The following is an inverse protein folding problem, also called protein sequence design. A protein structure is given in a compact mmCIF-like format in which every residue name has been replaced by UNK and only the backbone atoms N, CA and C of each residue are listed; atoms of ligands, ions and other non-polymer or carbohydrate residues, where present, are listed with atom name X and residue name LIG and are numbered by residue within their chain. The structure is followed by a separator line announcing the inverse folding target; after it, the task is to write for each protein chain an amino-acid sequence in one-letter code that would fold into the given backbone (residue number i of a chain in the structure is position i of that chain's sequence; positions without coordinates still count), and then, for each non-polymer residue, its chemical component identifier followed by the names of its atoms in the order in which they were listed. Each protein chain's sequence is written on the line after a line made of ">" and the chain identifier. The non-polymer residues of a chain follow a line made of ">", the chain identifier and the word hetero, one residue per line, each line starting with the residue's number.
data_IF_635597942612
#
_entry.id   IF_635597942612
#
_cell.length_a   1.000
_cell.length_b   1.000
_cell.length_c   1.000
_cell.angle_alpha   90.00
_cell.angle_beta   90.00
_cell.angle_gamma   90.00
#
_symmetry.space_group_name_H-M   'P 1'
#
loop_
_entity.id
_entity.type
_entity.pdbx_description
1 polymer ?
#
# COMPACT_ATOMS: atom_id res chain seq x y z
N UNK A 1 14.73 -16.57 29.02
CA UNK A 1 14.10 -15.92 29.41
C UNK A 1 12.63 -16.06 29.66
N UNK A 2 12.41 -17.42 28.55
CA UNK A 2 10.70 -18.00 27.79
C UNK A 2 10.82 -19.31 29.01
N UNK A 3 11.82 -20.00 29.76
CA UNK A 3 11.32 -20.71 30.68
C UNK A 3 10.49 -21.19 31.75
N UNK A 4 10.36 -19.59 32.51
CA UNK A 4 9.59 -18.81 33.66
C UNK A 4 8.40 -18.78 33.05
N UNK A 5 7.82 -18.69 32.07
CA UNK A 5 6.41 -17.88 31.40
C UNK A 5 5.20 -19.17 31.57
N UNK A 6 3.88 -18.62 32.07
CA UNK A 6 3.06 -19.75 32.16
C UNK A 6 2.68 -19.85 30.43
N UNK A 7 1.71 -20.95 30.29
CA UNK A 7 0.81 -21.33 28.90
C UNK A 7 0.81 -20.49 28.73
N UNK A 8 -0.24 -19.48 28.78
CA UNK A 8 -0.93 -17.94 28.22
C UNK A 8 0.18 -17.23 27.71
N UNK A 9 1.08 -16.39 28.55
CA UNK A 9 1.64 -15.64 28.28
C UNK A 9 2.80 -15.85 27.13
N UNK A 10 3.23 -17.96 26.97
CA UNK A 10 3.90 -17.35 25.92
C UNK A 10 3.34 -18.07 24.54
N UNK A 11 1.56 -18.30 24.49
CA UNK A 11 1.17 -18.55 23.26
C UNK A 11 0.88 -16.70 22.79
N UNK A 12 0.82 -15.72 24.27
CA UNK A 12 0.39 -14.61 23.81
C UNK A 12 1.64 -13.90 22.68
N UNK A 13 2.83 -14.19 23.24
CA UNK A 13 4.07 -13.74 23.08
C UNK A 13 3.99 -14.26 21.63
N UNK A 14 4.22 -15.44 21.20
CA UNK A 14 3.91 -15.91 19.81
C UNK A 14 3.16 -15.36 18.87
N UNK A 15 2.03 -15.18 19.54
CA UNK A 15 0.92 -14.84 18.88
C UNK A 15 1.15 -13.39 18.79
N UNK A 16 1.52 -12.48 19.52
CA UNK A 16 2.16 -10.90 19.29
C UNK A 16 3.93 -11.25 18.60
N UNK A 17 4.16 -11.91 18.16
CA UNK A 17 5.63 -12.17 17.25
C UNK A 17 4.90 -11.89 15.64
N UNK A 18 4.51 -12.94 15.42
CA UNK A 18 3.39 -13.50 14.22
C UNK A 18 2.52 -11.82 13.98
N UNK A 19 2.31 -11.60 14.79
CA UNK A 19 1.37 -10.58 14.35
C UNK A 19 2.19 -9.39 14.04
N UNK A 20 3.39 -8.79 15.17
CA UNK A 20 4.12 -7.55 15.10
C UNK A 20 4.89 -7.81 13.19
N UNK A 21 5.39 -9.37 12.90
CA UNK A 21 6.18 -9.73 11.72
C UNK A 21 5.10 -9.78 10.56
N UNK A 22 3.64 -10.37 10.51
CA UNK A 22 2.78 -10.41 9.29
C UNK A 22 2.48 -8.99 9.11
N UNK A 23 2.10 -7.88 10.25
CA UNK A 23 1.85 -6.39 9.89
C UNK A 23 2.41 -5.70 9.42
N UNK A 24 3.84 -5.56 9.71
CA UNK A 24 5.11 -4.94 9.66
C UNK A 24 5.13 -5.28 7.47
N UNK A 25 4.95 -6.90 7.39
CA UNK A 25 5.54 -7.48 6.35
C UNK A 25 4.33 -7.07 4.82
N UNK A 26 3.18 -6.84 5.43
CA UNK A 26 1.93 -6.58 4.61
C UNK A 26 1.69 -5.61 4.34
N UNK A 27 1.93 -4.71 5.54
CA UNK A 27 1.66 -3.32 5.77
C UNK A 27 3.03 -2.27 4.85
N UNK A 28 4.21 -2.76 4.31
CA UNK A 28 5.20 -2.62 3.41
C UNK A 28 4.80 -2.93 2.28
N UNK A 29 4.10 -4.09 2.58
CA UNK A 29 3.94 -4.88 0.43
C UNK A 29 2.71 -3.72 0.40
N UNK A 30 1.60 -3.78 1.47
CA UNK A 30 0.21 -2.87 1.05
C UNK A 30 0.43 -1.11 0.23
N UNK A 31 1.12 -0.58 1.35
CA UNK A 31 1.92 0.54 1.37
C UNK A 31 2.92 0.77 -0.11
N UNK A 32 3.54 -0.03 -0.56
CA UNK A 32 4.27 0.05 -1.50
C UNK A 32 3.72 -0.09 -2.59
N UNK A 33 2.72 -1.46 -2.78
CA UNK A 33 1.98 -0.88 -3.96
C UNK A 33 0.56 -0.19 -4.01
N UNK A 34 0.28 0.29 -3.02
CA UNK A 34 -0.69 1.58 -3.52
C UNK A 34 0.25 2.78 -3.61
N UNK A 35 1.12 3.00 -3.18
CA UNK A 35 2.03 4.01 -3.99
C UNK A 35 2.04 4.21 -5.29
N UNK A 36 2.70 2.70 -5.87
CA UNK A 36 3.13 2.61 -6.97
C UNK A 36 1.76 2.44 -8.15
N UNK A 37 0.41 2.35 -7.37
CA UNK A 37 -0.77 2.26 -7.85
C UNK A 37 -0.61 4.07 -8.42
N UNK A 38 -0.73 4.91 -7.24
CA UNK A 38 -0.71 6.25 -7.06
C UNK A 38 0.11 7.06 -8.17
N UNK A 39 1.29 6.49 -7.96
CA UNK A 39 2.28 6.71 -9.30
C UNK A 39 2.12 6.62 -10.95
N UNK A 40 1.85 5.66 -10.97
CA UNK A 40 1.38 4.89 -12.32
C UNK A 40 -0.24 5.61 -12.80
N UNK A 41 -1.22 6.00 -11.87
CA UNK A 41 -2.10 6.82 -12.13
C UNK A 41 -2.30 8.57 -12.34
N UNK A 42 -0.78 9.06 -11.52
CA UNK A 42 -0.39 10.39 -11.94
C UNK A 42 0.43 10.39 -13.29
N UNK A 43 0.89 9.52 -13.63
CA UNK A 43 1.54 9.45 -14.94
C UNK A 43 0.84 9.33 -16.08
N UNK A 44 -0.58 8.26 -16.00
CA UNK A 44 -1.22 8.40 -16.95
C UNK A 44 -2.21 9.41 -16.93
N UNK A 45 -2.32 10.17 -16.17
CA UNK A 45 -2.92 11.41 -15.84
C UNK A 45 -2.12 12.31 -17.28
N UNK A 46 -1.07 12.56 -16.23
CA UNK A 46 -0.36 13.57 -17.05
C UNK A 46 0.00 13.16 -18.81
N UNK A 47 0.50 12.01 -19.07
CA UNK A 47 0.51 11.11 -20.10
C UNK A 47 -0.64 11.94 -21.21
N UNK A 48 -1.87 11.61 -20.69
CA UNK A 48 -3.54 11.96 -21.42
C UNK A 48 -3.37 13.47 -21.69
N UNK A 49 -2.83 14.28 -20.58
CA UNK A 49 -3.49 15.48 -20.78
C UNK A 49 -2.14 16.16 -21.73
N UNK A 50 -1.19 15.67 -21.69
CA UNK A 50 0.61 16.09 -22.50
C UNK A 50 -0.06 15.46 -23.77
N UNK A 51 -0.54 14.64 -24.23
CA UNK A 51 -0.94 14.16 -25.77
C UNK A 51 -2.10 14.91 -25.93
N UNK A 52 -2.98 15.04 -25.25
CA UNK A 52 -4.32 16.05 -25.36
C UNK A 52 -4.02 16.84 -26.04
N UNK A 53 -2.75 17.56 -25.17
CA UNK A 53 -2.25 19.35 -25.90
C UNK A 53 -1.73 18.92 -27.27
N UNK A 54 -0.68 18.41 -27.28
CA UNK A 54 -0.70 17.73 -28.60
C UNK A 54 -1.00 17.81 -29.21
N UNK A 55 -2.56 16.98 -29.31
CA UNK A 55 -3.57 16.93 -30.59
C UNK A 55 -4.04 17.97 -30.45
N UNK A 56 -4.27 18.91 -29.86
CA UNK A 56 -4.35 20.17 -30.53
C UNK A 56 -3.54 21.35 -30.69
N UNK A 57 -2.36 21.36 -30.61
CA UNK A 57 -1.51 21.99 -31.71
C UNK A 57 -1.05 20.91 -32.67
N UNK A 58 -1.43 19.66 -33.30
CA UNK A 58 -1.78 19.37 -34.67
C UNK A 58 -2.86 19.55 -35.13
N UNK A 59 -3.77 19.93 -34.45
CA UNK A 59 -5.18 20.11 -34.87
C UNK A 59 -5.10 21.33 -35.50
N UNK A 60 -4.38 22.54 -34.63
CA UNK A 60 -4.26 23.90 -35.54
C UNK A 60 -3.22 24.03 -36.01
N UNK A 61 -2.18 23.19 -36.15
CA UNK A 61 -1.07 23.05 -37.34
C UNK A 61 -1.55 22.32 -38.80
N UNK A 62 -2.83 21.50 -38.38
CA UNK A 62 -3.15 20.78 -39.90
C UNK A 62 -4.49 21.32 -40.64
N UNK A 63 -5.20 22.11 -39.59
CA UNK A 63 -6.59 22.37 -39.84
C UNK A 63 -6.81 24.09 -40.12
N UNK A 64 -6.54 24.56 -38.75
CA UNK A 64 -6.58 25.90 -38.67
C UNK A 64 -6.07 27.10 -39.82
N UNK A 65 -4.51 26.29 -39.48
CA UNK A 65 -3.64 27.72 -40.18
C UNK A 65 -3.91 27.34 -42.06
N UNK A 66 -4.15 26.14 -42.68
CA UNK A 66 -4.72 26.54 -43.93
C UNK A 66 -5.65 27.25 -44.05
N UNK A 67 -6.42 27.79 -43.97
CA UNK A 67 -7.87 28.35 -43.56
C UNK A 67 -7.46 30.09 -43.10
N UNK A 68 -6.57 30.38 -42.61
CA UNK A 68 -6.05 31.78 -41.85
C UNK A 68 -5.07 32.08 -42.86
N UNK A 69 -4.05 31.63 -44.17
CA UNK A 69 -3.25 32.03 -44.88
C UNK A 69 -3.23 33.29 -44.96
N UNK A 70 -4.44 33.79 -45.87
CA UNK A 70 -4.80 35.34 -46.34
C UNK A 70 -4.91 35.96 -45.19
N UNK A 71 -5.34 35.57 -43.98
CA UNK A 71 -4.99 36.87 -43.14
C UNK A 71 -3.98 36.68 -42.13
N UNK A 72 -3.40 35.84 -42.18
CA UNK A 72 -2.09 36.04 -41.53
C UNK A 72 -0.92 36.74 -42.43
N UNK A 73 -1.34 36.66 -43.88
CA UNK A 73 -0.37 37.35 -44.81
C UNK A 73 -0.32 39.52 -43.90
N UNK A 74 -1.47 39.96 -43.20
CA UNK A 74 -1.65 41.34 -43.05
C UNK A 74 -1.94 41.37 -41.46
N UNK A 75 -2.63 40.31 -40.87
CA UNK A 75 -2.88 39.97 -39.54
C UNK A 75 -2.07 39.07 -38.53
N UNK A 76 -1.30 39.16 -37.69
CA UNK A 76 -0.53 38.42 -36.56
C UNK A 76 -1.84 38.02 -35.65
N UNK A 77 -2.10 36.67 -35.66
CA UNK A 77 -3.34 36.14 -35.19
C UNK A 77 -2.75 34.83 -34.46
N UNK A 78 -2.55 35.54 -32.81
CA UNK A 78 -1.75 34.56 -31.79
C UNK A 78 -2.17 32.96 -31.82
N UNK A 79 -3.76 32.77 -32.20
CA UNK A 79 -4.70 31.56 -32.40
C UNK A 79 -3.98 30.33 -33.04
N UNK A 80 -3.24 30.99 -34.77
CA UNK A 80 -2.53 30.20 -35.96
C UNK A 80 -1.29 29.45 -34.97
N UNK A 81 -0.93 30.05 -34.00
CA UNK A 81 0.31 29.72 -33.24
C UNK A 81 0.05 28.20 -32.68
N UNK A 82 0.23 27.11 -32.91
CA UNK A 82 0.15 25.95 -32.20
C UNK A 82 0.21 25.76 -30.81
N UNK A 83 1.38 26.16 -30.31
CA UNK A 83 1.74 26.04 -28.81
C UNK A 83 0.99 27.34 -27.87
N UNK A 84 0.98 28.30 -28.28
CA UNK A 84 -0.28 29.67 -28.26
C UNK A 84 -1.76 28.39 -27.54
N UNK A 85 -2.44 28.31 -28.87
CA UNK A 85 -3.45 27.11 -28.86
C UNK A 85 -3.35 26.56 -27.93
N UNK A 86 -2.26 25.40 -27.68
CA UNK A 86 -2.86 24.16 -26.90
C UNK A 86 -2.70 24.97 -25.33
N UNK A 87 -1.75 26.13 -25.51
CA UNK A 87 -1.80 26.94 -23.76
C UNK A 87 -2.79 27.24 -23.62
N UNK A 88 -4.08 28.39 -24.14
CA UNK A 88 -4.86 28.62 -23.97
C UNK A 88 -6.42 28.07 -23.73
N UNK A 89 -6.24 26.40 -24.46
CA UNK A 89 -7.24 25.59 -24.07
C UNK A 89 -6.55 24.89 -23.08
N UNK A 90 -5.47 24.73 -22.29
CA UNK A 90 -5.22 24.26 -21.04
C UNK A 90 -5.58 25.54 -19.92
N UNK A 91 -5.35 26.37 -19.97
CA UNK A 91 -5.87 27.66 -19.35
C UNK A 91 -7.38 27.65 -18.86
N UNK A 92 -8.32 27.12 -20.57
CA UNK A 92 -9.46 26.81 -20.04
C UNK A 92 -9.59 26.13 -18.62
N UNK A 93 -9.44 25.16 -19.24
CA UNK A 93 -8.95 23.95 -18.36
C UNK A 93 -8.85 24.03 -16.89
N UNK A 94 -7.56 24.85 -16.79
CA UNK A 94 -7.36 25.39 -15.14
C UNK A 94 -8.60 26.28 -14.54
N UNK A 95 -9.51 26.91 -15.50
CA UNK A 95 -10.04 27.41 -14.83
C UNK A 95 -11.58 26.61 -14.04
N UNK A 96 -11.40 25.17 -13.91
CA UNK A 96 -12.14 24.59 -13.28
C UNK A 96 -11.19 24.13 -12.10
N UNK A 97 -12.44 24.43 -10.60
CA UNK A 97 -11.44 23.90 -9.62
C UNK A 97 -10.80 22.67 -9.13
N UNK A 98 -10.87 21.88 -10.06
CA UNK A 98 -10.24 20.44 -9.91
C UNK A 98 -8.81 20.35 -10.59
N UNK A 99 -8.99 21.35 -11.16
CA UNK A 99 -7.79 21.55 -12.33
C UNK A 99 -6.88 22.49 -12.43
N UNK A 100 -7.34 24.08 -11.02
CA UNK A 100 -6.01 25.11 -11.03
C UNK A 100 -4.76 24.42 -10.59
N UNK A 101 -4.62 23.73 -10.01
CA UNK A 101 -2.77 23.25 -9.70
C UNK A 101 -2.37 22.09 -10.95
N UNK A 102 -2.69 22.10 -11.87
CA UNK A 102 -2.25 21.56 -13.08
C UNK A 102 -1.56 22.76 -14.31
N UNK A 103 -0.74 22.28 -14.87
CA UNK A 103 -0.36 23.08 -15.64
C UNK A 103 0.45 22.96 -16.90
N UNK A 104 0.22 23.19 -18.32
CA UNK A 104 1.14 23.00 -18.67
C UNK A 104 1.49 24.50 -19.68
N UNK A 105 2.85 23.76 -20.16
CA UNK A 105 4.14 24.82 -20.49
C UNK A 105 4.76 24.75 -21.91
N UNK A 106 5.09 25.26 -22.85
CA UNK A 106 6.24 25.42 -23.80
C UNK A 106 7.20 25.61 -23.29
N UNK A 107 8.06 24.97 -21.99
CA UNK A 107 9.18 25.84 -21.67
C UNK A 107 10.38 26.10 -22.46
N UNK A 108 10.60 27.07 -22.73
CA UNK A 108 11.55 27.88 -24.02
C UNK A 108 12.40 28.25 -23.70
N UNK A 109 14.01 28.37 -24.30
CA UNK A 109 14.93 29.32 -23.52
C UNK A 109 14.93 30.38 -24.08
N UNK A 110 14.78 30.89 -25.39
CA UNK A 110 14.44 31.69 -25.93
C UNK A 110 13.08 31.84 -26.51
N UNK A 111 11.82 32.26 -26.05
CA UNK A 111 10.65 32.62 -26.61
C UNK A 111 10.04 33.59 -27.37
N UNK A 112 9.21 33.55 -27.95
CA UNK A 112 8.60 34.94 -28.59
C UNK A 112 7.75 35.78 -27.40
N UNK A 113 6.88 34.85 -27.20
CA UNK A 113 5.96 35.26 -25.67
C UNK A 113 6.75 34.84 -24.45
N UNK A 114 6.71 35.88 -23.52
CA UNK A 114 7.71 35.80 -22.44
C UNK A 114 7.22 34.80 -20.64
N UNK A 115 5.89 34.17 -21.37
CA UNK A 115 5.11 33.63 -20.56
C UNK A 115 5.86 32.11 -20.87
N UNK A 116 6.14 32.14 -21.49
CA UNK A 116 6.87 30.23 -21.99
C UNK A 116 8.20 30.59 -21.96
N UNK A 117 8.89 31.53 -21.38
CA UNK A 117 10.03 31.60 -21.11
C UNK A 117 10.83 30.66 -19.93
N UNK A 118 11.67 29.72 -20.17
CA UNK A 118 11.90 28.33 -19.25
C UNK A 118 12.46 28.95 -17.95
N UNK A 119 12.47 28.79 -16.81
CA UNK A 119 12.48 29.01 -15.21
C UNK A 119 14.08 28.04 -15.34
N UNK A 120 14.83 28.12 -13.99
CA UNK A 120 15.84 28.02 -13.54
C UNK A 120 15.75 26.19 -13.53
N UNK A 121 14.51 25.51 -13.42
CA UNK A 121 14.16 24.22 -12.96
C UNK A 121 14.49 23.32 -14.42
N UNK A 122 13.27 24.17 -15.57
CA UNK A 122 13.07 23.63 -17.10
C UNK A 122 14.12 23.98 -17.72
N UNK A 123 14.79 25.15 -17.76
CA UNK A 123 16.62 25.13 -18.43
C UNK A 123 17.50 23.80 -18.16
N UNK A 124 16.96 23.28 -17.17
CA UNK A 124 18.09 21.98 -17.01
C UNK A 124 17.47 21.02 -17.41
N UNK A 125 16.02 20.75 -17.86
CA UNK A 125 15.19 19.78 -18.49
C UNK A 125 15.68 19.70 -19.77
N UNK A 126 15.77 21.04 -20.36
CA UNK A 126 16.17 21.14 -22.15
C UNK A 126 17.36 21.30 -22.10
N UNK A 127 18.08 21.69 -21.16
CA UNK A 127 19.72 21.05 -21.43
C UNK A 127 20.12 19.62 -20.90
N UNK A 128 19.45 19.09 -20.56
CA UNK A 128 19.38 17.83 -20.41
C UNK A 128 18.82 17.09 -21.82
N UNK A 129 18.11 17.41 -22.36
CA UNK A 129 17.59 16.87 -23.82
C UNK A 129 18.35 17.41 -24.85
N UNK A 130 19.29 18.32 -24.91
CA UNK A 130 20.51 19.21 -25.51
C UNK A 130 21.55 18.44 -25.63
N UNK A 131 22.12 17.57 -24.45
CA UNK A 131 23.10 17.20 -24.01
C UNK A 131 23.13 15.81 -24.18
N UNK A 132 21.55 14.98 -24.57
CA UNK A 132 21.75 13.59 -24.82
C UNK A 132 19.76 13.62 -25.90
N UNK A 133 20.42 13.17 -27.39
CA UNK A 133 19.56 13.58 -28.24
C UNK A 133 18.65 11.94 -27.99
N UNK A 134 18.96 11.04 -27.21
CA UNK A 134 18.51 9.86 -27.43
C UNK A 134 17.36 9.71 -25.83
N UNK A 135 17.56 11.24 -25.29
CA UNK A 135 16.57 11.25 -24.01
C UNK A 135 14.72 11.89 -24.67
N UNK A 136 14.40 10.69 -24.65
CA UNK A 136 13.11 11.23 -25.32
C UNK A 136 11.92 12.12 -24.58
N UNK A 137 12.18 11.72 -23.20
CA UNK A 137 11.09 11.87 -22.44
C UNK A 137 11.97 11.98 -21.01
N UNK A 138 11.83 13.13 -20.06
CA UNK A 138 11.79 13.44 -18.08
C UNK A 138 11.02 13.48 -17.60
N UNK A 139 11.06 12.99 -16.63
CA UNK A 139 9.63 12.73 -15.46
C UNK A 139 10.33 12.68 -14.10
N UNK A 140 9.92 12.96 -13.27
CA UNK A 140 9.96 13.13 -11.98
C UNK A 140 9.01 13.86 -11.34
N UNK A 141 9.40 14.57 -9.54
CA UNK A 141 8.87 15.13 -8.61
C UNK A 141 10.11 16.31 -7.83
N UNK A 142 8.86 17.58 -8.41
CA UNK A 142 9.45 18.65 -7.63
C UNK A 142 8.53 19.45 -6.83
N UNK A 143 9.08 19.49 -5.75
CA UNK A 143 8.69 20.93 -4.67
C UNK A 143 8.63 22.33 -4.87
N UNK A 144 7.17 21.84 -4.76
CA UNK A 144 7.17 23.97 -4.73
C UNK A 144 6.21 24.24 -3.40
N UNK A 145 6.42 25.67 -3.24
CA UNK A 145 5.80 26.24 -1.77
C UNK A 145 4.48 26.01 -2.13
N UNK A 146 3.61 25.74 -3.02
CA UNK A 146 2.31 24.71 -3.21
C UNK A 146 1.80 23.50 -2.74
N UNK A 147 3.39 22.83 -3.00
CA UNK A 147 3.48 21.41 -2.77
C UNK A 147 3.90 20.29 -4.02
N UNK A 148 4.25 19.02 -3.37
CA UNK A 148 4.52 18.15 -4.48
C UNK A 148 3.79 18.48 -5.88
N UNK A 149 4.60 18.83 -6.84
CA UNK A 149 3.99 18.13 -8.23
C UNK A 149 4.53 17.17 -8.90
N UNK A 150 3.89 16.18 -9.69
CA UNK A 150 4.87 15.37 -10.62
C UNK A 150 4.71 16.37 -12.07
N UNK A 151 6.12 16.13 -12.76
CA UNK A 151 6.07 16.35 -14.50
C UNK A 151 6.17 15.68 -15.53
N UNK A 152 6.14 15.51 -16.02
CA UNK A 152 6.44 14.71 -17.90
C UNK A 152 6.99 15.96 -18.68
N UNK A 153 8.27 15.67 -19.19
CA UNK A 153 8.66 16.76 -20.08
C UNK A 153 8.85 15.80 -21.32
N UNK A 154 8.79 16.69 -22.84
CA UNK A 154 9.21 15.95 -23.85
C UNK A 154 10.07 17.59 -24.49
N UNK A 155 11.26 17.10 -25.45
CA UNK A 155 11.99 17.85 -25.98
C UNK A 155 11.20 18.46 -27.05
N UNK A 156 11.05 20.09 -27.05
CA UNK A 156 10.65 20.83 -28.13
C UNK A 156 11.86 21.14 -29.18
N UNK A 157 11.90 20.04 -30.80
CA UNK A 157 12.68 20.69 -31.55
C UNK A 157 11.95 21.32 -32.64
N UNK A 158 12.56 22.14 -33.14
CA UNK A 158 12.45 22.89 -34.54
C UNK A 158 12.60 21.69 -35.96
N UNK A 159 11.59 20.82 -35.57
CA UNK A 159 11.48 19.74 -36.50
C UNK A 159 11.38 19.95 -38.48
N UNK A 160 10.53 21.20 -38.56
CA UNK A 160 10.90 21.53 -39.93
C UNK A 160 10.90 23.01 -40.17
N UNK A 161 11.46 22.99 -41.57
CA UNK A 161 11.80 24.10 -42.22
C UNK A 161 11.11 25.81 -41.42
N UNK A 162 9.54 25.38 -42.08
CA UNK A 162 8.53 26.14 -41.90
C UNK A 162 8.50 27.30 -40.18
N UNK A 163 9.36 26.64 -38.95
CA UNK A 163 9.32 27.09 -38.23
C UNK A 163 10.53 28.52 -38.45
N UNK A 164 11.48 28.06 -38.64
CA UNK A 164 12.25 29.44 -39.74
C UNK A 164 11.85 30.62 -40.31
N UNK A 165 10.21 30.11 -40.78
CA UNK A 165 9.47 31.52 -41.52
C UNK A 165 9.52 32.86 -40.39
N UNK A 166 9.36 32.61 -39.30
CA UNK A 166 8.81 32.99 -38.05
C UNK A 166 10.54 33.23 -36.98
N UNK A 167 11.38 32.33 -37.07
CA UNK A 167 12.37 32.24 -35.99
C UNK A 167 13.53 32.02 -36.13
N UNK A 168 13.58 32.45 -37.71
CA UNK A 168 15.62 32.65 -37.89
C UNK A 168 15.58 33.83 -37.64
N UNK A 169 15.37 35.36 -38.22
CA UNK A 169 15.91 36.34 -38.35
C UNK A 169 15.20 37.35 -37.58
N UNK A 170 15.05 38.07 -36.87
CA UNK A 170 13.88 39.83 -36.85
C UNK A 170 13.43 40.20 -38.23
N UNK A 171 14.19 40.22 -39.26
CA UNK A 171 14.03 40.83 -40.91
C UNK A 171 13.37 39.77 -41.74
N UNK A 172 13.28 38.67 -41.29
CA UNK A 172 12.18 37.50 -42.56
C UNK A 172 11.80 37.03 -41.41
N UNK A 173 11.16 37.48 -40.33
CA UNK A 173 9.83 36.82 -39.27
C UNK A 173 8.45 38.30 -40.22
N UNK A 174 7.56 37.51 -39.95
CA UNK A 174 6.03 39.07 -40.52
C UNK A 174 6.68 39.79 -39.45
N UNK A 175 5.80 41.45 -40.28
CA UNK A 175 6.29 42.41 -39.90
C UNK A 175 4.76 42.70 -37.99
N UNK A 176 3.94 42.02 -38.89
CA UNK A 176 2.50 41.82 -37.66
C UNK A 176 3.19 41.33 -36.66
N UNK A 177 3.78 40.53 -36.34
CA UNK A 177 4.71 39.07 -35.45
C UNK A 177 5.25 40.42 -34.78
N UNK A 178 6.39 41.58 -35.54
CA UNK A 178 7.31 42.25 -35.00
C UNK A 178 6.48 43.06 -33.95
N UNK A 179 5.26 43.82 -34.32
CA UNK A 179 4.49 45.00 -34.04
C UNK A 179 4.67 44.73 -32.96
N UNK A 180 3.65 43.55 -32.35
CA UNK A 180 3.29 42.52 -31.31
C UNK A 180 4.45 42.20 -30.09
N UNK A 181 5.34 41.69 -30.43
CA UNK A 181 6.43 40.93 -29.67
C UNK A 181 7.65 41.61 -29.56
N UNK A 182 7.76 42.60 -30.04
CA UNK A 182 9.55 43.19 -30.94
C UNK A 182 10.41 41.88 -31.68
N UNK A 183 11.59 42.57 -31.50
CA UNK A 183 12.77 42.03 -31.57
C UNK A 183 13.93 41.11 -31.78
N UNK A 184 13.65 41.21 -29.62
CA UNK A 184 14.43 41.23 -28.73
C UNK A 184 14.32 39.45 -28.78
N UNK A 185 13.28 38.60 -29.14
CA UNK A 185 13.77 37.52 -28.39
C UNK A 185 12.35 36.52 -29.45
N UNK A 186 12.75 34.80 -29.40
CA UNK A 186 12.04 34.05 -30.25
C UNK A 186 12.74 33.74 -31.77
N UNK A 187 13.77 34.42 -31.71
CA UNK A 187 14.58 34.10 -33.21
C UNK A 187 15.94 32.86 -32.79
N UNK A 188 17.33 33.61 -34.02
CA UNK A 188 17.88 32.57 -33.88
C UNK A 188 18.03 30.86 -33.63
N UNK A 189 16.68 30.36 -33.69
CA UNK A 189 16.64 28.82 -33.79
C UNK A 189 17.33 28.68 -35.44
N UNK A 190 17.44 26.75 -34.77
CA UNK A 190 18.49 26.52 -35.90
C UNK A 190 17.33 25.33 -36.52
N UNK A 191 17.69 24.51 -37.50
CA UNK A 191 16.38 23.41 -37.78
C UNK A 191 17.04 22.09 -37.02
N UNK A 192 16.13 21.60 -36.64
CA UNK A 192 16.60 20.19 -35.40
C UNK A 192 17.41 20.84 -34.33
N UNK A 193 16.99 22.16 -34.16
CA UNK A 193 17.39 22.82 -32.49
C UNK A 193 16.40 22.12 -31.57
N UNK A 194 16.99 21.62 -30.06
CA UNK A 194 15.59 21.26 -29.27
C UNK A 194 15.97 22.91 -28.57
N UNK A 195 15.18 23.41 -28.90
CA UNK A 195 14.91 25.28 -28.34
C UNK A 195 14.05 25.06 -27.05
N UNK A 196 13.36 24.79 -26.84
CA UNK A 196 12.80 24.09 -25.43
C UNK A 196 12.31 22.21 -25.29
N UNK A 197 11.11 22.46 -23.91
CA UNK A 197 10.56 21.18 -23.66
C UNK A 197 9.09 21.68 -23.62
N UNK A 198 8.01 20.76 -24.15
CA UNK A 198 6.65 20.35 -23.46
C UNK A 198 6.53 19.84 -21.94
N UNK A 199 6.14 20.53 -21.16
CA UNK A 199 5.95 20.26 -19.89
C UNK A 199 4.96 19.67 -19.16
N UNK A 200 3.94 19.09 -18.67
CA UNK A 200 3.05 18.74 -17.68
C UNK A 200 3.19 18.75 -16.27
N UNK A 201 2.82 19.38 -15.38
CA UNK A 201 3.01 19.54 -14.00
C UNK A 201 1.51 19.43 -13.34
N UNK A 202 1.37 18.09 -12.94
CA UNK A 202 0.12 17.52 -12.05
C UNK A 202 0.48 17.58 -10.60
N UNK A 203 -0.96 18.04 -9.74
CA UNK A 203 -0.79 17.45 -8.72
C UNK A 203 -0.39 16.17 -7.61
N UNK A 204 1.15 16.17 -7.46
CA UNK A 204 1.39 14.65 -6.85
C UNK A 204 1.08 14.53 -5.52
N UNK A 205 0.86 15.81 -4.53
CA UNK A 205 0.51 15.63 -3.30
C UNK A 205 -0.87 15.32 -3.12
N UNK A 206 -1.82 15.02 -3.47
CA UNK A 206 -3.71 14.62 -3.06
C UNK A 206 -3.22 13.49 -3.47
N UNK A 207 -3.14 12.77 -4.14
CA UNK A 207 -2.87 11.48 -4.86
C UNK A 207 -2.05 10.60 -3.90
N UNK A 208 -0.63 10.82 -3.62
CA UNK A 208 -0.06 10.39 -2.97
C UNK A 208 -0.64 9.90 -1.26
N UNK A 209 -0.88 11.26 -0.74
CA UNK A 209 -1.82 11.46 0.56
C UNK A 209 -2.88 10.81 0.41
N UNK A 210 -3.80 10.39 -0.20
CA UNK A 210 -4.52 9.67 -0.09
C UNK A 210 -4.00 8.31 -0.06
N UNK A 211 -3.16 7.40 -0.81
CA UNK A 211 -2.65 6.74 -1.14
C UNK A 211 -2.32 6.22 0.23
N UNK A 212 -1.36 6.87 1.05
CA UNK A 212 -0.68 7.05 2.37
C UNK A 212 -2.06 7.15 3.62
N UNK A 213 -3.40 7.60 3.24
CA UNK A 213 -4.34 7.81 4.57
C UNK A 213 -4.71 6.23 4.14
N UNK A 214 -5.63 6.15 2.81
CA UNK A 214 -6.21 4.33 2.62
C UNK A 214 -5.06 3.32 3.43
N UNK A 215 -3.73 3.20 2.96
CA UNK A 215 -3.02 2.39 3.73
C UNK A 215 -2.96 2.77 4.91
N UNK A 216 -2.96 3.43 5.92
CA UNK A 216 -3.26 3.39 7.21
C UNK A 216 -4.30 2.93 7.41
N UNK A 217 -5.45 3.01 6.81
CA UNK A 217 -6.61 2.96 7.29
C UNK A 217 -7.05 1.42 7.37
N UNK A 218 -6.44 0.92 5.76
CA UNK A 218 -6.47 -0.43 5.92
C UNK A 218 -5.50 -1.39 6.79
N UNK A 219 -4.31 -0.74 7.56
CA UNK A 219 -3.50 -1.40 8.25
C UNK A 219 -4.11 -1.32 9.51
N UNK A 220 -4.84 -0.17 9.87
CA UNK A 220 -5.33 -0.07 11.31
C UNK A 220 -6.59 -1.04 11.01
N UNK A 221 -7.38 -1.44 10.61
CA UNK A 221 -8.80 -2.18 10.38
C UNK A 221 -8.16 -3.72 10.45
N UNK A 222 -7.00 -4.07 9.63
CA UNK A 222 -6.64 -5.39 9.92
C UNK A 222 -5.69 -5.66 10.93
N UNK A 223 -5.41 -4.33 11.47
CA UNK A 223 -4.72 -5.02 12.90
C UNK A 223 -5.74 -4.77 14.18
N UNK A 224 -6.68 -4.68 14.00
CA UNK A 224 -8.25 -4.55 14.62
C UNK A 224 -8.32 -5.94 14.75
N UNK A 225 -8.59 -6.55 13.31
CA UNK A 225 -9.31 -7.96 13.46
C UNK A 225 -8.17 -8.70 14.43
N UNK A 226 -7.22 -8.70 14.15
CA UNK A 226 -5.78 -9.20 14.46
C UNK A 226 -6.02 -8.74 16.43
N UNK A 227 -6.06 -7.77 16.59
CA UNK A 227 -6.27 -7.36 18.34
C UNK A 227 -7.47 -7.81 18.70
N UNK A 228 -8.61 -8.83 18.15
CA UNK A 228 -9.82 -8.96 18.35
C UNK A 228 -9.57 -10.93 18.51
N UNK A 229 -8.69 -11.19 17.71
CA UNK A 229 -8.56 -12.56 17.27
C UNK A 229 -7.76 -13.28 18.30
N UNK A 230 -6.98 -12.28 19.17
CA UNK A 230 -5.48 -12.83 19.83
C UNK A 230 -6.45 -12.91 21.17
N UNK A 231 -7.30 -11.61 21.50
CA UNK A 231 -8.22 -11.67 22.83
C UNK A 231 -9.15 -13.17 22.78
N UNK A 232 -9.76 -13.38 21.55
CA UNK A 232 -10.81 -14.68 21.48
C UNK A 232 -9.45 -15.58 21.84
N UNK A 233 -8.75 -16.00 21.26
CA UNK A 233 -7.85 -17.34 21.20
C UNK A 233 -7.15 -17.01 22.88
N UNK A 234 -7.06 -16.04 23.52
CA UNK A 234 -6.57 -16.00 24.57
C UNK A 234 -8.00 -16.47 25.83
N UNK A 235 -9.23 -16.04 25.56
CA UNK A 235 -10.05 -16.45 26.51
C UNK A 235 -10.58 -17.77 26.60
N UNK A 236 -10.28 -18.45 24.79
CA UNK A 236 -10.45 -19.90 24.35
C UNK A 236 -9.34 -20.73 25.15
N UNK A 237 -8.05 -20.13 25.15
CA UNK A 237 -7.10 -21.16 25.49
C UNK A 237 -7.12 -21.24 27.53
N UNK A 238 -7.67 -19.91 27.86
CA UNK A 238 -7.68 -19.86 29.41
C UNK A 238 -8.87 -20.83 29.53
N UNK A 239 -10.18 -20.99 28.78
CA UNK A 239 -11.12 -21.67 28.94
C UNK A 239 -11.15 -22.97 29.07
N UNK A 240 -10.56 -23.69 28.01
CA UNK A 240 -10.20 -24.82 27.51
C UNK A 240 -9.42 -25.46 27.81
N UNK A 241 -7.74 -24.86 27.82
CA UNK A 241 -7.29 -25.79 28.43
C UNK A 241 -6.59 -25.55 29.38
N UNK A 242 -6.23 -24.19 30.09
CA UNK A 242 -4.91 -23.22 31.06
C UNK A 242 -6.37 -23.94 32.50
N UNK A 243 -7.51 -23.30 32.63
CA UNK A 243 -8.12 -23.87 33.89
C UNK A 243 -8.61 -24.84 33.82
N UNK A 244 -8.97 -26.21 33.54
CA UNK A 244 -8.85 -27.56 33.61
C UNK A 244 -7.90 -28.32 33.65
N UNK A 245 -6.66 -27.89 33.35
CA UNK A 245 -5.17 -28.55 33.84
C UNK A 245 -4.95 -27.74 35.22
N UNK A 246 -5.21 -27.27 35.42
CA UNK A 246 -4.66 -26.30 36.47
C UNK A 246 -5.61 -27.34 37.93
N UNK A 247 -6.71 -27.66 37.85
CA UNK A 247 -7.67 -28.87 38.45
C UNK A 247 -6.95 -29.96 38.67
N UNK A 248 -6.76 -30.66 37.46
CA UNK A 248 -5.91 -31.63 37.57
C UNK A 248 -4.67 -31.31 38.68
N UNK A 249 -4.00 -30.33 38.15
CA UNK A 249 -2.70 -30.56 38.80
C UNK A 249 -3.03 -30.28 40.32
N UNK A 250 -4.16 -29.31 40.53
CA UNK A 250 -4.24 -29.20 42.18
C UNK A 250 -5.18 -30.78 43.11
N UNK A 251 -5.43 -31.60 42.01
CA UNK A 251 -6.27 -32.72 42.64
C UNK A 251 -4.67 -33.72 42.81
N UNK A 252 -3.83 -33.73 41.52
CA UNK A 252 -2.78 -34.25 41.60
C UNK A 252 -2.06 -34.31 43.16
N UNK A 253 -1.85 -32.95 43.52
CA UNK A 253 -0.46 -32.39 44.34
C UNK A 253 -1.72 -32.69 45.74
N UNK A 254 -2.89 -32.42 45.79
CA UNK A 254 -3.68 -33.27 47.42
C UNK A 254 -3.69 -34.59 47.33
N UNK A 255 -3.71 -35.45 46.63
CA UNK A 255 -3.71 -36.64 45.87
C UNK A 255 -2.12 -37.09 46.62
N UNK A 256 -0.82 -36.13 45.97
CA UNK A 256 0.04 -36.28 46.85
C UNK A 256 0.48 -36.23 47.98
N UNK A 257 -0.50 -35.47 48.75
CA UNK A 257 0.14 -35.71 49.88
C UNK A 257 -0.64 -36.43 51.01
N UNK A 258 -1.59 -37.21 50.25
CA UNK A 258 -2.07 -37.92 50.98
C UNK A 258 -3.65 -37.63 51.38
N UNK A 259 -4.08 -36.62 50.63
CA UNK A 259 -5.58 -36.78 50.57
C UNK A 259 -6.19 -37.02 49.44
N UNK A 260 -7.32 -37.97 49.70
CA UNK A 260 -7.24 -39.30 48.56
C UNK A 260 -8.91 -39.27 48.04
N UNK A 261 -9.58 -37.96 49.04
CA UNK A 261 -10.88 -37.87 48.74
C UNK A 261 -11.08 -37.16 47.88
N UNK A 262 -10.99 -36.53 47.42
CA UNK A 262 -10.66 -35.11 46.00
C UNK A 262 -11.65 -35.90 44.88
N UNK A 263 -12.40 -35.69 44.45
CA UNK A 263 -13.18 -35.88 42.94
C UNK A 263 -12.81 -35.17 41.80
N UNK A 264 -12.47 -35.91 40.69
CA UNK A 264 -12.52 -35.39 39.13
C UNK A 264 -13.75 -35.16 38.71
N UNK A 265 -14.21 -34.15 38.87
CA UNK A 265 -15.38 -33.71 37.66
C UNK A 265 -15.13 -34.01 36.38
N UNK A 266 -15.83 -34.87 35.55
CA UNK A 266 -15.64 -34.85 33.93
C UNK A 266 -15.53 -33.50 33.49
N UNK A 267 -14.55 -32.70 32.88
CA UNK A 267 -14.49 -31.45 32.50
C UNK A 267 -14.90 -31.52 30.87
N UNK A 268 -14.18 -32.45 30.22
CA UNK A 268 -13.94 -32.01 28.94
C UNK A 268 -14.09 -33.78 27.91
N UNK A 269 -14.47 -33.72 26.67
CA UNK A 269 -14.26 -35.11 25.71
C UNK A 269 -13.38 -35.54 25.34
N UNK A 270 -12.36 -34.12 25.34
CA UNK A 270 -10.82 -33.61 24.46
C UNK A 270 -10.02 -34.41 25.02
N UNK A 271 -8.73 -34.72 24.57
CA UNK A 271 -7.19 -34.69 24.88
C UNK A 271 -7.06 -34.42 26.77
N UNK A 272 -7.63 -33.26 27.21
CA UNK A 272 -7.68 -33.07 28.74
C UNK A 272 -8.56 -33.73 29.27
N UNK A 273 -9.72 -34.25 28.78
CA UNK A 273 -10.62 -35.09 28.75
C UNK A 273 -9.87 -36.29 29.48
N UNK A 274 -9.35 -37.06 28.05
CA UNK A 274 -8.71 -38.29 28.29
C UNK A 274 -7.58 -37.93 29.47
N UNK A 275 -7.02 -37.62 29.39
CA UNK A 275 -5.87 -37.07 31.11
C UNK A 275 -6.48 -37.55 32.19
N UNK A 276 -7.64 -36.38 32.06
CA UNK A 276 -8.02 -36.47 33.47
C UNK A 276 -8.51 -37.73 33.49
N UNK A 277 -9.55 -39.02 32.99
CA UNK A 277 -9.87 -39.70 33.17
C UNK A 277 -8.49 -41.05 33.60
N UNK A 278 -7.60 -40.99 32.84
CA UNK A 278 -6.23 -41.77 32.95
C UNK A 278 -5.33 -41.21 34.75
N UNK A 279 -6.06 -39.59 34.81
CA UNK A 279 -5.68 -39.68 36.18
C UNK A 279 -6.39 -40.11 37.37
N UNK A 280 -7.52 -40.27 37.03
CA UNK A 280 -8.49 -40.57 37.70
C UNK A 280 -8.82 -42.45 38.17
N UNK A 281 -7.71 -42.53 37.31
CA UNK A 281 -7.85 -44.52 37.37
C UNK A 281 -5.95 -44.55 38.36
N UNK A 282 -5.43 -43.91 38.04
CA UNK A 282 -4.17 -43.62 38.84
C UNK A 282 -4.40 -43.88 40.71
N UNK A 283 -5.25 -42.64 40.83
CA UNK A 283 -5.61 -41.94 42.28
C UNK A 283 -6.26 -43.54 42.83
N UNK A 284 -7.70 -44.08 42.19
CA UNK A 284 -7.84 -44.86 42.59
C UNK A 284 -7.29 -46.45 42.91
N UNK A 285 -5.91 -45.93 41.62
CA UNK A 285 -5.10 -47.65 41.76
C UNK A 285 -4.24 -47.54 42.92
N UNK A 286 -3.52 -46.08 43.49
CA UNK A 286 -2.94 -45.91 44.18
C UNK A 286 -3.60 -46.06 45.75
N UNK A 287 -4.70 -45.48 46.13
CA UNK A 287 -5.95 -46.10 47.41
C UNK A 287 -5.88 -47.11 47.81
N UNK A 288 -6.33 -47.66 46.28
CA UNK A 288 -6.24 -49.41 47.11
C UNK A 288 -4.86 -49.96 47.25
N UNK A 289 -3.57 -49.49 46.75
CA UNK A 289 -2.23 -49.91 47.27
C UNK A 289 -2.16 -49.71 48.57
N UNK A 290 -2.84 -48.23 48.76
CA UNK A 290 -2.36 -47.43 50.28
C UNK A 290 -3.12 -48.23 51.34
N UNK A 291 -4.16 -48.51 50.93
CA UNK A 291 -5.55 -49.44 51.96
C UNK A 291 -5.11 -50.59 51.90
N UNK A 292 -4.33 -51.70 51.05
CA UNK A 292 -3.58 -53.09 50.97
C UNK A 292 -2.47 -53.00 52.24
N UNK A 293 -2.14 -51.90 52.23
CA UNK A 293 -0.44 -51.38 53.17
C UNK A 293 -0.56 -50.97 55.00
N UNK A 294 -1.84 -50.61 54.80
CA UNK A 294 -2.73 -50.23 56.02
C UNK A 294 -3.54 -51.32 57.37
N UNK A 295 -4.04 -52.61 56.02
CA UNK A 295 -4.43 -53.82 56.78
C UNK A 295 -3.22 -54.74 57.66
N UNK A 296 -3.15 -54.52 58.93
CA UNK A 296 -2.49 -55.39 59.53
C UNK A 296 -1.87 -56.99 59.08
N UNK A 297 -1.29 -57.69 59.38
CA UNK A 297 -1.07 -59.09 58.48
C UNK A 297 -2.01 -60.04 59.45
N UNK A 298 -3.52 -59.90 59.22
CA UNK A 298 -4.24 -60.43 60.05
C UNK A 298 -4.83 -62.16 59.50
N UNK A 299 -3.96 -62.46 60.53
CA UNK A 299 -4.22 -64.41 60.96
C UNK A 299 -4.41 -65.19 59.69
N UNK A 300 -3.73 -65.72 59.30
CA UNK A 300 -4.08 -67.03 58.58
C UNK A 300 -4.31 -68.09 59.71
N UNK A 301 -5.02 -68.11 60.20
CA UNK A 301 -6.27 -68.98 60.85
C UNK A 301 -7.30 -69.52 60.49
N UNK A 302 -8.26 -70.22 60.02
CA UNK A 302 -7.47 -71.55 60.00
C UNK A 302 -8.85 -72.36 60.88
N UNK A 303 -9.85 -73.02 59.73
CA UNK A 303 -10.92 -74.07 59.36
C UNK A 303 -11.88 -73.87 58.50
N UNK A 304 -11.65 -75.19 57.61
CA UNK A 304 -11.90 -76.31 58.20
C UNK A 304 -13.03 -76.65 58.08
N UNK A 305 -14.25 -76.79 57.49
CA UNK A 305 -15.26 -77.59 57.88
C UNK A 305 -16.74 -77.62 56.56
N UNK A 306 -16.48 -78.74 55.99
CA UNK A 306 -17.29 -79.49 54.77
C UNK A 306 -18.88 -78.99 55.09
N UNK A 307 -19.75 -78.99 54.05
CA UNK A 307 -21.00 -78.47 54.38
C UNK A 307 -21.89 -78.60 52.48
N UNK A 308 -22.51 -79.27 52.32
CA UNK A 308 -23.13 -80.15 51.16
C UNK A 308 -24.20 -79.11 50.68
N UNK A 309 -24.60 -79.02 49.39
CA UNK A 309 -26.14 -79.19 48.66
C UNK A 309 -26.89 -78.13 48.88
N UNK A 310 -27.43 -77.08 47.58
CA UNK A 310 -28.13 -77.82 46.22
C UNK A 310 -29.08 -76.94 45.59
N UNK A 311 -29.04 -76.88 44.53
CA UNK A 311 -30.71 -76.05 43.45
C UNK A 311 -30.86 -74.90 42.98
N UNK A 312 -30.62 -74.75 42.01
CA UNK A 312 -32.21 -74.08 41.33
C UNK A 312 -31.73 -72.64 41.50
N UNK A 313 -32.22 -71.79 40.52
CA UNK A 313 -32.47 -71.62 39.52
C UNK A 313 -32.20 -70.45 38.06
N UNK A 314 -32.57 -70.67 36.58
CA UNK A 314 -32.44 -69.56 36.20
C UNK A 314 -33.75 -69.30 36.11
N UNK A 315 -34.17 -67.74 35.25
CA UNK A 315 -33.47 -66.96 34.69
C UNK A 315 -33.83 -65.38 34.59
N UNK A 316 -33.10 -64.33 33.64
CA UNK A 316 -33.57 -63.66 32.61
C UNK A 316 -34.56 -62.11 33.56
N UNK A 317 -33.88 -61.13 33.20
CA UNK A 317 -33.71 -60.16 32.56
C UNK A 317 -32.91 -59.03 32.21
#
# INVERSE_FOLDING_TARGET
>A
MLKNLRLKQKVTILLLVILTFGLSLSGLALSSVLRQNAKQEITSTALMLMETMIAVRQYTSNQVNPELVDQLETEFLPQSVPGYSAREVFENLRQKQDYREFFYKEATLNPTNLRDKADSFETQIVNSFRGNKNLKEASGFRSLPGGDIFYIARPLAVSAPKCLECHSTPEQAPKSMLDRYGTANGFNWKLDEIVGAQIISVPASRVIQKANQSSVLIVGLVSLVFVIVIVLVNIFLNRQVVLPLKRITRVAEEVSTGHMEVEFDQLSNDEIGNLAKAFKRMKLSLEMAMKRLKRPPGNTHGTGGMGSTGSSDYPQR
#
